data_IF_399845216618
#
_entry.id   IF_399845216618
#
_cell.length_a   1.000
_cell.length_b   1.000
_cell.length_c   1.000
_cell.angle_alpha   90.00
_cell.angle_beta   90.00
_cell.angle_gamma   90.00
#
_symmetry.space_group_name_H-M   'P 1'
#
loop_
_entity.id
_entity.type
_entity.pdbx_description
1 polymer ?
#
# COMPACT_ATOMS: atom_id res chain seq x y z
N UNK A 1 -24.59 -35.91 -25.35
CA UNK A 1 -23.09 -35.66 -25.41
C UNK A 1 -22.06 -36.36 -23.70
N UNK A 2 -22.00 -37.67 -23.96
CA UNK A 2 -21.56 -38.48 -22.70
C UNK A 2 -20.03 -37.93 -21.95
N UNK A 3 -20.41 -38.43 -20.93
CA UNK A 3 -19.21 -37.63 -19.91
C UNK A 3 -17.41 -37.92 -20.23
N UNK A 4 -17.58 -39.10 -21.29
CA UNK A 4 -16.41 -39.53 -21.69
C UNK A 4 -15.53 -38.91 -22.84
N UNK A 5 -17.04 -37.88 -23.53
CA UNK A 5 -16.07 -37.11 -24.85
C UNK A 5 -15.72 -35.65 -24.60
N UNK A 6 -15.80 -35.58 -22.74
CA UNK A 6 -15.54 -34.40 -22.21
C UNK A 6 -13.99 -34.10 -21.70
N UNK A 7 -13.50 -35.16 -21.14
CA UNK A 7 -11.90 -35.42 -21.40
C UNK A 7 -10.96 -36.10 -22.64
N UNK A 8 -11.67 -36.10 -23.10
CA UNK A 8 -10.56 -36.60 -24.87
C UNK A 8 -10.21 -34.54 -25.55
N UNK A 9 -11.03 -33.83 -25.24
CA UNK A 9 -10.33 -32.48 -25.58
C UNK A 9 -9.49 -31.50 -24.64
N UNK A 10 -8.99 -31.83 -23.82
CA UNK A 10 -8.44 -31.39 -22.59
C UNK A 10 -6.85 -31.62 -22.91
N UNK A 11 -6.35 -32.06 -23.64
CA UNK A 11 -5.11 -32.64 -23.70
C UNK A 11 -3.87 -32.05 -25.05
N UNK A 12 -4.27 -30.83 -25.39
CA UNK A 12 -3.19 -29.87 -26.13
C UNK A 12 -2.91 -28.53 -25.52
N UNK A 13 -2.80 -28.72 -23.91
CA UNK A 13 -1.86 -27.45 -23.87
C UNK A 13 -1.05 -27.59 -23.82
N UNK A 14 -0.05 -27.28 -24.11
CA UNK A 14 1.52 -27.52 -23.94
C UNK A 14 1.99 -27.20 -22.78
N UNK A 15 2.43 -28.01 -21.80
CA UNK A 15 3.23 -27.74 -20.54
C UNK A 15 4.88 -27.01 -21.26
N UNK A 16 5.10 -25.72 -21.50
CA UNK A 16 6.55 -25.28 -21.67
C UNK A 16 7.37 -25.41 -20.36
N UNK A 17 8.55 -26.05 -20.61
CA UNK A 17 8.96 -26.88 -19.28
C UNK A 17 10.12 -24.86 -18.89
N UNK A 18 9.41 -25.31 -17.53
CA UNK A 18 10.10 -24.19 -16.78
C UNK A 18 11.54 -24.20 -16.63
N UNK A 19 12.72 -24.20 -17.79
CA UNK A 19 13.80 -24.11 -18.25
C UNK A 19 14.36 -22.93 -18.77
N UNK A 20 14.44 -21.82 -17.81
CA UNK A 20 15.10 -20.46 -19.23
C UNK A 20 14.75 -19.36 -18.39
N UNK A 21 14.40 -19.14 -16.78
CA UNK A 21 14.73 -18.02 -15.94
C UNK A 21 16.18 -17.62 -15.16
N UNK A 22 16.92 -17.84 -15.74
CA UNK A 22 18.32 -17.43 -15.50
C UNK A 22 18.83 -15.94 -16.28
N UNK A 23 18.07 -15.59 -17.44
CA UNK A 23 18.84 -14.72 -18.09
C UNK A 23 18.02 -13.14 -18.34
N UNK A 24 16.76 -13.14 -17.32
CA UNK A 24 16.24 -11.68 -17.29
C UNK A 24 16.28 -11.23 -15.85
N UNK A 25 17.60 -10.95 -15.33
CA UNK A 25 17.94 -10.34 -14.29
C UNK A 25 18.37 -8.87 -14.37
N UNK A 26 17.99 -8.27 -15.28
CA UNK A 26 19.12 -7.12 -15.84
C UNK A 26 18.02 -5.44 -16.30
N UNK A 27 16.48 -5.74 -16.09
CA UNK A 27 16.26 -4.64 -16.73
C UNK A 27 14.90 -3.98 -16.06
N UNK A 28 14.88 -4.28 -14.65
CA UNK A 28 13.53 -3.57 -14.04
C UNK A 28 14.49 -2.58 -12.54
N UNK A 29 14.04 -1.29 -12.76
CA UNK A 29 14.52 -0.55 -11.66
C UNK A 29 15.20 -0.19 -11.22
N UNK A 30 16.36 0.70 -11.20
CA UNK A 30 16.89 1.24 -10.37
C UNK A 30 17.41 0.62 -9.39
N UNK A 31 18.42 -0.25 -8.48
CA UNK A 31 18.91 -0.17 -7.67
C UNK A 31 18.32 -1.19 -6.73
N UNK A 32 16.86 -1.77 -6.93
CA UNK A 32 16.29 -2.31 -6.30
C UNK A 32 16.27 -3.77 -6.23
N UNK A 33 17.64 -4.57 -6.00
CA UNK A 33 18.04 -5.95 -6.18
C UNK A 33 18.40 -6.44 -5.16
N UNK A 34 17.32 -6.23 -4.36
CA UNK A 34 17.74 -7.29 -2.56
C UNK A 34 17.09 -8.68 -2.62
N UNK A 35 17.34 -9.39 -1.72
CA UNK A 35 16.52 -10.91 -1.43
C UNK A 35 16.12 -10.32 -0.49
N UNK A 36 15.73 -9.17 0.45
CA UNK A 36 15.04 -8.92 1.38
C UNK A 36 13.71 -8.13 1.09
N UNK A 37 13.07 -8.05 2.27
CA UNK A 37 11.88 -7.08 2.51
C UNK A 37 11.93 -5.67 2.51
N UNK A 38 11.21 -4.81 1.51
CA UNK A 38 11.24 -3.48 1.50
C UNK A 38 10.80 -2.67 2.90
N UNK A 39 11.35 -3.10 3.65
CA UNK A 39 10.64 -1.79 4.51
C UNK A 39 10.62 -0.84 4.51
N UNK A 40 9.48 0.19 4.88
CA UNK A 40 8.98 1.62 4.80
C UNK A 40 8.22 1.67 5.84
N UNK A 41 8.75 3.17 5.90
CA UNK A 41 7.68 4.06 7.37
C UNK A 41 6.93 4.94 6.79
N UNK A 42 5.90 4.91 7.34
CA UNK A 42 5.02 6.35 7.26
C UNK A 42 5.46 7.50 7.89
N UNK A 43 5.42 8.62 7.16
CA UNK A 43 6.40 9.69 7.32
C UNK A 43 5.93 10.09 8.98
N UNK A 44 4.76 9.99 9.58
CA UNK A 44 4.32 10.49 10.78
C UNK A 44 5.49 9.48 11.94
N UNK A 45 5.37 8.22 11.66
CA UNK A 45 6.24 7.29 12.67
C UNK A 45 7.76 7.41 12.42
N UNK A 46 8.08 8.07 11.96
CA UNK A 46 9.87 8.15 11.77
C UNK A 46 10.09 9.27 13.27
N UNK A 47 10.94 8.49 14.19
CA UNK A 47 11.43 9.17 15.30
C UNK A 47 12.57 9.81 15.60
N UNK A 48 12.13 11.01 14.59
CA UNK A 48 12.97 11.91 14.43
C UNK A 48 12.29 13.51 14.84
N UNK A 49 13.39 14.26 14.60
CA UNK A 49 12.68 16.53 14.28
C UNK A 49 12.00 16.13 13.22
N UNK A 50 10.93 16.92 12.90
CA UNK A 50 9.98 17.09 11.40
C UNK A 50 10.66 17.65 10.70
N UNK A 51 12.18 16.70 9.89
CA UNK A 51 13.26 17.88 9.11
C UNK A 51 12.98 17.00 8.27
N UNK A 52 13.61 17.32 6.46
CA UNK A 52 13.42 16.21 5.54
C UNK A 52 14.92 15.39 5.68
N UNK A 53 15.97 16.05 6.07
CA UNK A 53 17.02 15.49 5.41
C UNK A 53 17.34 14.90 6.86
N UNK A 54 17.08 14.71 8.23
CA UNK A 54 16.92 13.89 9.32
C UNK A 54 16.11 12.38 9.08
N UNK A 55 14.96 12.70 8.26
CA UNK A 55 14.04 11.99 8.50
C UNK A 55 14.15 10.75 7.55
N UNK A 56 14.81 11.56 6.53
CA UNK A 56 15.62 10.37 5.31
C UNK A 56 16.57 9.74 5.38
N UNK A 57 17.75 10.55 6.71
CA UNK A 57 19.10 9.83 6.75
C UNK A 57 18.70 8.97 8.00
N UNK A 58 17.77 9.00 8.97
CA UNK A 58 17.36 8.38 9.48
C UNK A 58 17.14 6.80 9.03
N UNK A 59 16.21 6.89 8.04
CA UNK A 59 15.54 5.32 7.27
C UNK A 59 16.99 5.03 6.45
N UNK A 60 17.69 5.43 5.95
CA UNK A 60 18.83 4.81 5.26
C UNK A 60 19.88 4.73 6.25
N UNK A 61 19.87 5.01 7.56
CA UNK A 61 20.96 4.19 8.73
C UNK A 61 20.36 3.10 9.14
N UNK A 62 19.08 3.26 9.24
CA UNK A 62 18.33 2.38 9.85
C UNK A 62 17.47 0.90 9.00
N UNK A 63 18.43 0.88 7.72
CA UNK A 63 18.23 -0.07 6.64
C UNK A 63 16.98 -0.22 5.94
N UNK A 64 15.98 1.03 6.00
CA UNK A 64 14.47 0.95 5.14
C UNK A 64 14.93 1.33 3.61
N UNK A 65 14.04 0.55 3.12
CA UNK A 65 14.10 1.09 1.65
C UNK A 65 13.01 2.20 0.99
N UNK A 66 11.87 2.68 1.67
CA UNK A 66 11.27 3.54 1.09
C UNK A 66 10.75 4.27 2.57
N UNK A 67 10.33 5.49 1.88
CA UNK A 67 9.51 6.61 2.93
C UNK A 67 7.84 6.41 2.22
N UNK A 68 7.03 6.86 2.94
CA UNK A 68 5.51 6.62 2.70
C UNK A 68 5.41 8.11 2.89
N UNK A 69 4.39 8.90 2.50
CA UNK A 69 4.09 10.56 2.90
C UNK A 69 2.54 10.62 3.22
N UNK A 70 2.79 11.97 3.47
CA UNK A 70 1.00 12.35 3.84
C UNK A 70 0.93 12.96 2.81
N UNK A 71 -0.46 13.00 2.26
CA UNK A 71 -1.33 14.04 1.48
C UNK A 71 -1.83 15.14 2.25
N UNK A 72 -1.77 14.91 3.40
CA UNK A 72 -2.61 16.02 3.96
C UNK A 72 -4.75 15.64 3.62
N UNK A 73 -5.52 15.93 4.19
CA UNK A 73 -7.07 16.46 4.05
C UNK A 73 -7.40 16.49 2.77
N UNK A 74 -6.61 17.24 2.07
CA UNK A 74 -6.99 17.87 1.15
C UNK A 74 -5.74 17.54 -0.04
N UNK A 75 -4.69 17.26 -0.10
CA UNK A 75 -3.60 16.93 -0.41
C UNK A 75 -2.69 18.03 -0.59
N UNK A 76 -2.42 18.96 0.82
CA UNK A 76 -1.99 20.11 1.01
C UNK A 76 -0.92 19.93 1.52
N UNK A 77 -0.49 18.41 1.93
CA UNK A 77 1.15 18.53 2.41
C UNK A 77 1.93 18.70 0.68
N UNK A 78 1.38 17.63 0.15
CA UNK A 78 2.06 17.45 -1.18
C UNK A 78 2.08 18.47 -2.00
N UNK A 79 0.87 19.61 -2.10
CA UNK A 79 1.28 20.60 -2.81
C UNK A 79 2.01 21.49 -1.91
N UNK A 80 2.04 21.96 -0.71
CA UNK A 80 2.91 23.04 0.03
C UNK A 80 4.15 22.49 -0.23
N UNK A 81 4.59 20.71 -0.11
CA UNK A 81 5.98 20.37 0.40
C UNK A 81 6.14 19.35 -0.46
N UNK A 82 5.92 19.07 -1.27
CA UNK A 82 6.37 17.43 -2.27
C UNK A 82 7.10 18.04 -2.97
N UNK A 83 7.63 19.20 -4.00
CA UNK A 83 8.51 19.27 -4.46
C UNK A 83 10.09 19.68 -4.08
N UNK A 84 9.96 20.18 -2.58
CA UNK A 84 11.53 20.04 -1.38
C UNK A 84 11.15 19.07 -0.69
N UNK A 85 10.34 18.13 -0.27
CA UNK A 85 10.70 16.75 -0.31
C UNK A 85 11.35 16.10 -1.53
N UNK A 86 11.08 16.04 -2.85
CA UNK A 86 11.72 15.80 -3.98
C UNK A 86 12.75 15.70 -4.26
N UNK A 87 13.57 17.10 -3.85
CA UNK A 87 14.66 17.53 -4.00
C UNK A 87 15.32 16.85 -2.79
N UNK A 88 14.70 16.77 -1.46
CA UNK A 88 15.78 16.18 -0.42
C UNK A 88 15.72 14.69 -0.95
N UNK A 89 15.15 13.83 -1.63
CA UNK A 89 14.66 12.75 -1.98
C UNK A 89 16.00 12.17 -3.17
N UNK A 90 16.80 13.20 -3.43
CA UNK A 90 17.79 13.43 -4.79
C UNK A 90 19.02 12.59 -4.59
N UNK A 91 19.26 11.68 -5.46
CA UNK A 91 21.00 10.33 -4.85
C UNK A 91 20.50 10.36 -3.63
N UNK A 92 19.47 9.54 -3.43
CA UNK A 92 19.02 8.66 -1.71
C UNK A 92 18.53 7.49 -2.35
N UNK A 93 19.48 6.44 -1.44
CA UNK A 93 19.00 4.94 -2.17
C UNK A 93 17.56 4.75 -2.01
N UNK A 94 17.07 5.80 -1.22
CA UNK A 94 15.14 5.57 -0.42
C UNK A 94 14.25 5.77 -1.57
N UNK A 95 12.98 5.33 -1.99
CA UNK A 95 12.48 5.63 -2.95
C UNK A 95 11.21 5.78 -2.34
N UNK A 96 10.06 6.79 -2.69
CA UNK A 96 8.94 7.19 -2.53
C UNK A 96 7.71 6.44 -2.85
N UNK A 97 7.29 5.41 -1.56
CA UNK A 97 6.30 4.46 -1.45
C UNK A 97 5.04 4.53 -1.88
N UNK A 98 4.34 5.59 -1.67
CA UNK A 98 2.80 6.17 -1.12
C UNK A 98 2.72 7.42 -1.12
N UNK A 99 1.80 7.85 -1.54
CA UNK A 99 1.59 9.25 0.05
C UNK A 99 0.08 8.43 0.18
N UNK A 100 -0.10 8.35 1.20
CA UNK A 100 -1.34 8.05 2.36
C UNK A 100 -2.37 9.03 2.25
N UNK A 101 -3.31 9.43 1.95
CA UNK A 101 -4.71 10.23 2.61
C UNK A 101 -5.64 10.23 2.29
N UNK A 102 -6.67 10.63 3.07
CA UNK A 102 -8.63 10.29 2.89
C UNK A 102 -8.70 10.85 1.45
N UNK A 103 -9.76 9.78 0.73
CA UNK A 103 -10.51 10.73 0.17
C UNK A 103 -11.31 9.92 -0.28
N UNK A 104 -12.59 10.71 -0.67
CA UNK A 104 -13.99 9.76 -1.08
C UNK A 104 -14.53 10.45 -2.23
N UNK A 105 -15.14 9.59 -2.48
CA UNK A 105 -15.89 9.89 -4.17
C UNK A 105 -17.39 9.30 -4.41
N UNK A 106 -18.11 9.50 -3.06
CA UNK A 106 -19.05 8.53 -3.17
C UNK A 106 -20.29 9.39 -2.72
N UNK A 107 -19.81 10.59 -3.45
CA UNK A 107 -21.24 11.62 -2.81
C UNK A 107 -22.35 11.97 -3.62
N UNK A 108 -23.59 11.97 -2.83
CA UNK A 108 -24.56 11.91 -3.99
C UNK A 108 -24.75 13.32 -4.93
N UNK A 109 -23.62 14.15 -5.20
CA UNK A 109 -23.77 15.06 -6.17
C UNK A 109 -22.63 15.04 -7.25
N UNK A 110 -22.92 14.64 -7.74
CA UNK A 110 -22.01 14.35 -9.13
C UNK A 110 -20.76 15.59 -9.13
N UNK A 111 -21.05 16.76 -9.06
CA UNK A 111 -20.08 17.53 -8.94
C UNK A 111 -19.31 17.84 -7.87
N UNK A 112 -19.67 17.13 -6.31
CA UNK A 112 -18.80 17.06 -5.15
C UNK A 112 -17.52 15.84 -5.54
N UNK A 113 -17.87 14.99 -6.75
CA UNK A 113 -16.97 13.82 -6.92
C UNK A 113 -15.96 14.47 -7.85
N UNK A 114 -16.58 15.10 -8.74
CA UNK A 114 -15.79 16.22 -9.87
C UNK A 114 -14.66 16.85 -9.29
N UNK A 115 -15.23 17.51 -7.89
CA UNK A 115 -14.70 18.10 -7.39
C UNK A 115 -13.36 17.92 -6.36
N UNK A 116 -13.17 16.42 -5.86
CA UNK A 116 -12.50 15.64 -5.53
C UNK A 116 -11.81 15.30 -6.21
N UNK A 117 -11.96 14.87 -7.64
CA UNK A 117 -11.18 14.36 -9.07
C UNK A 117 -9.98 15.49 -9.09
N UNK A 118 -10.85 16.67 -9.26
CA UNK A 118 -10.09 17.87 -9.71
C UNK A 118 -8.58 18.23 -8.72
N UNK A 119 -9.37 18.19 -7.59
CA UNK A 119 -8.18 18.85 -6.11
C UNK A 119 -6.77 17.83 -6.32
N UNK A 120 -7.04 16.39 -6.67
CA UNK A 120 -6.16 15.51 -6.44
C UNK A 120 -5.23 15.71 -7.88
N UNK A 121 -5.29 16.26 -9.33
CA UNK A 121 -5.07 16.26 -10.54
C UNK A 121 -3.32 16.68 -10.29
N UNK A 122 -3.33 18.20 -9.68
CA UNK A 122 -2.19 18.08 -9.50
C UNK A 122 -0.79 17.92 -8.35
N UNK A 123 -1.83 17.23 -7.64
CA UNK A 123 -1.05 16.44 -6.51
C UNK A 123 -0.73 14.91 -7.13
N UNK A 124 -1.57 14.57 -8.41
CA UNK A 124 -0.76 13.19 -9.19
C UNK A 124 0.08 13.66 -9.85
N UNK A 125 0.60 14.87 -10.19
CA UNK A 125 1.74 15.87 -11.21
C UNK A 125 3.01 15.58 -10.03
N UNK A 126 2.93 15.95 -8.89
CA UNK A 126 4.00 16.02 -8.02
C UNK A 126 4.48 14.69 -7.76
N UNK A 127 3.42 14.00 -7.59
CA UNK A 127 3.61 12.06 -7.44
C UNK A 127 4.78 11.91 -8.44
N UNK A 128 4.17 11.80 -9.05
CA UNK A 128 5.00 11.54 -10.45
C UNK A 128 6.50 12.38 -10.86
N UNK A 129 6.54 13.56 -10.44
CA UNK A 129 7.69 14.25 -10.54
C UNK A 129 8.72 13.37 -9.43
N UNK A 130 8.39 13.18 -7.91
CA UNK A 130 8.81 12.52 -7.14
C UNK A 130 9.18 11.01 -7.63
N UNK A 131 8.39 10.34 -8.32
CA UNK A 131 8.29 9.02 -8.98
C UNK A 131 8.28 7.98 -7.42
N UNK A 132 6.82 8.88 -6.99
CA UNK A 132 6.39 7.77 -5.94
C UNK A 132 5.44 6.83 -6.98
N UNK A 133 4.81 5.56 -6.39
CA UNK A 133 4.68 4.55 -6.43
C UNK A 133 2.68 5.08 -6.90
N UNK A 134 2.57 5.84 -5.90
CA UNK A 134 1.27 5.96 -6.22
C UNK A 134 0.21 7.06 -4.79
N UNK A 135 -0.61 7.29 -5.77
CA UNK A 135 -1.68 7.94 -4.69
C UNK A 135 -2.43 7.22 -4.02
N UNK A 136 -2.01 6.37 -2.49
CA UNK A 136 -3.30 5.68 -1.86
C UNK A 136 -5.35 6.29 -1.81
N UNK A 137 -6.06 5.30 -2.73
CA UNK A 137 -7.27 5.68 -2.83
C UNK A 137 -8.31 4.60 -1.80
N UNK A 138 -9.08 4.87 -1.00
CA UNK A 138 -10.27 4.45 -0.55
C UNK A 138 -11.74 5.49 -1.14
N UNK A 139 -12.26 4.49 -2.08
CA UNK A 139 -13.36 5.00 -2.75
C UNK A 139 -14.07 5.48 -2.02
N UNK A 140 -14.76 4.71 -0.70
CA UNK A 140 -15.85 4.87 -0.15
C UNK A 140 -15.63 4.72 1.22
N UNK A 141 -16.06 5.06 2.39
CA UNK A 141 -16.20 5.07 3.98
C UNK A 141 -17.28 5.21 4.57
N UNK A 142 -17.29 4.38 5.70
CA UNK A 142 -18.87 4.29 6.44
C UNK A 142 -19.95 4.16 6.08
N UNK A 143 -20.97 5.08 5.23
CA UNK A 143 -22.11 5.57 5.00
C UNK A 143 -21.77 6.47 3.68
N UNK A 144 -21.82 5.69 2.50
CA UNK A 144 -21.68 6.00 1.12
C UNK A 144 -23.01 7.14 0.88
N UNK A 145 -22.89 8.10 0.08
CA UNK A 145 -24.23 8.67 0.32
C UNK A 145 -24.90 8.15 -1.18
N UNK A 146 -24.86 7.12 -2.46
CA UNK A 146 -24.99 6.79 -2.93
C UNK A 146 -25.08 5.23 -2.83
N UNK A 147 -26.14 4.50 -4.00
CA UNK A 147 -25.87 2.83 -3.93
C UNK A 147 -24.18 2.64 -4.32
N UNK A 148 -24.38 1.39 -3.64
CA UNK A 148 -22.79 0.22 -3.93
C UNK A 148 -22.55 0.32 -5.28
N UNK A 149 -23.69 -0.50 -6.09
CA UNK A 149 -23.56 -0.04 -7.26
C UNK A 149 -23.47 0.65 -8.57
N UNK A 150 -24.31 2.29 -8.45
CA UNK A 150 -24.16 3.17 -8.80
C UNK A 150 -22.83 3.88 -8.40
N UNK A 151 -22.16 3.63 -7.23
CA UNK A 151 -20.85 4.02 -6.78
C UNK A 151 -19.74 3.33 -7.54
N UNK A 152 -19.46 2.12 -7.89
CA UNK A 152 -18.87 1.19 -8.35
C UNK A 152 -18.85 1.29 -10.05
N UNK A 153 -19.85 1.52 -10.53
CA UNK A 153 -20.14 1.99 -11.90
C UNK A 153 -18.99 3.46 -11.94
N UNK A 154 -19.65 4.45 -11.08
CA UNK A 154 -19.11 6.02 -11.20
C UNK A 154 -17.65 5.88 -11.27
N UNK A 155 -17.13 4.98 -10.24
CA UNK A 155 -15.50 5.00 -10.17
C UNK A 155 -14.92 4.06 -11.14
N UNK A 156 -15.51 3.41 -11.73
CA UNK A 156 -14.78 2.70 -13.01
C UNK A 156 -14.87 3.28 -13.75
N UNK A 157 -16.34 3.77 -14.71
CA UNK A 157 -16.25 4.90 -15.00
C UNK A 157 -15.57 6.15 -15.85
N UNK A 158 -15.66 6.66 -14.64
CA UNK A 158 -15.82 7.93 -14.17
C UNK A 158 -14.85 8.80 -13.27
N UNK A 159 -15.26 8.80 -12.58
CA UNK A 159 -13.97 9.34 -11.14
C UNK A 159 -12.98 8.49 -10.81
N UNK A 160 -12.61 7.21 -10.87
CA UNK A 160 -11.34 6.47 -10.78
C UNK A 160 -11.08 6.73 -11.82
N UNK A 161 -11.33 6.17 -12.79
CA UNK A 161 -10.90 6.06 -14.26
C UNK A 161 -10.02 7.48 -14.75
N UNK A 162 -10.56 8.52 -14.43
CA UNK A 162 -10.06 9.60 -15.04
C UNK A 162 -9.19 10.05 -13.98
N UNK A 163 -8.81 9.84 -12.60
CA UNK A 163 -7.63 9.56 -11.97
C UNK A 163 -6.61 8.94 -12.20
N UNK A 164 -7.00 7.84 -12.85
CA UNK A 164 -5.73 6.99 -13.07
C UNK A 164 -5.00 6.93 -14.72
N UNK A 165 -6.15 7.69 -15.39
CA UNK A 165 -5.19 8.51 -16.31
C UNK A 165 -4.36 9.21 -16.67
N UNK A 166 -4.59 10.22 -15.48
CA UNK A 166 -3.88 11.47 -15.00
C UNK A 166 -2.28 11.25 -14.32
N UNK A 167 -2.56 9.51 -13.38
CA UNK A 167 -1.59 8.97 -13.36
C UNK A 167 -0.50 8.26 -13.65
N UNK A 168 -1.30 8.07 -14.84
CA UNK A 168 -0.14 7.07 -15.84
C UNK A 168 0.59 7.64 -16.72
N UNK A 169 -0.18 9.37 -17.02
CA UNK A 169 0.52 10.16 -17.96
C UNK A 169 1.63 10.92 -16.77
N UNK A 170 1.51 10.93 -15.84
CA UNK A 170 2.70 11.38 -14.75
C UNK A 170 3.56 10.63 -14.69
N UNK A 171 3.43 8.99 -14.76
CA UNK A 171 4.25 8.08 -14.16
C UNK A 171 3.90 7.77 -12.87
N UNK A 172 2.98 7.66 -12.07
CA UNK A 172 2.70 7.56 -11.20
C UNK A 172 0.92 6.32 -11.34
N UNK A 173 0.12 6.35 -10.31
CA UNK A 173 -0.89 4.99 -9.76
C UNK A 173 -1.80 6.34 -8.82
N UNK A 174 -2.91 5.43 -9.25
CA UNK A 174 -3.99 5.47 -7.80
C UNK A 174 -3.57 3.91 -7.27
N UNK A 175 -3.69 3.73 -6.65
CA UNK A 175 -3.65 2.74 -5.30
C UNK A 175 -4.78 2.46 -4.58
N UNK A 176 -5.56 1.44 -5.31
CA UNK A 176 -6.48 1.36 -4.51
C UNK A 176 -6.48 0.20 -2.99
N UNK A 177 -6.97 0.96 -2.07
CA UNK A 177 -6.85 0.38 -0.67
C UNK A 177 -7.86 -0.60 0.07
N UNK A 178 -8.59 -1.76 -0.06
CA UNK A 178 -9.48 -2.45 0.86
C UNK A 178 -9.82 -2.41 1.96
N UNK A 179 -10.65 -1.87 2.78
CA UNK A 179 -11.01 -1.81 3.86
C UNK A 179 -11.59 -2.73 4.89
N UNK A 180 -11.34 -2.61 6.18
CA UNK A 180 -12.37 -3.81 6.63
C UNK A 180 -14.06 -3.34 6.87
N UNK A 181 -14.84 -4.30 7.24
CA UNK A 181 -16.21 -3.92 7.02
C UNK A 181 -16.71 -3.02 8.26
N UNK A 182 -15.89 -2.64 9.36
CA UNK A 182 -16.14 -1.52 10.15
C UNK A 182 -15.73 -0.33 9.16
N UNK A 183 -15.45 -0.24 8.54
CA UNK A 183 -14.55 1.21 7.75
C UNK A 183 -15.12 2.10 6.88
N UNK A 184 -15.52 0.16 5.60
CA UNK A 184 -16.36 0.44 4.27
C UNK A 184 -17.45 -0.23 4.21
N UNK A 185 -18.69 -0.33 3.02
CA UNK A 185 -19.24 -1.23 2.94
C UNK A 185 -18.87 -1.95 1.40
N UNK A 186 -18.16 -0.98 1.15
CA UNK A 186 -17.56 -1.26 -0.47
C UNK A 186 -16.48 -1.68 -1.05
N UNK A 187 -15.42 -1.47 -1.19
CA UNK A 187 -14.44 -2.21 -1.34
C UNK A 187 -13.23 -2.93 0.16
N UNK A 188 -13.82 -4.57 0.18
CA UNK A 188 -13.22 -5.20 1.12
C UNK A 188 -11.87 -6.03 0.85
N UNK A 189 -11.60 -6.29 -0.19
CA UNK A 189 -11.52 -7.35 -0.35
C UNK A 189 -10.15 -7.14 -1.97
N UNK A 190 -9.10 -7.78 -1.70
CA UNK A 190 -8.08 -7.37 -2.54
C UNK A 190 -8.49 -7.99 -3.90
N UNK A 191 -8.90 -9.00 -3.83
CA UNK A 191 -9.29 -9.74 -5.24
C UNK A 191 -10.25 -8.44 -5.89
N UNK A 192 -11.18 -8.14 -4.96
CA UNK A 192 -12.18 -7.16 -5.33
C UNK A 192 -11.52 -5.93 -6.40
N UNK A 193 -10.82 -5.41 -5.10
CA UNK A 193 -9.41 -4.36 -5.69
C UNK A 193 -8.22 -4.67 -7.00
N UNK A 194 -8.67 -5.67 -7.04
CA UNK A 194 -7.69 -5.84 -8.50
C UNK A 194 -8.66 -6.12 -9.49
N UNK A 195 -9.83 -6.67 -9.43
CA UNK A 195 -10.95 -6.82 -10.22
C UNK A 195 -11.30 -5.15 -11.12
N UNK A 196 -11.53 -4.31 -9.77
CA UNK A 196 -11.57 -2.75 -10.50
C UNK A 196 -10.84 -2.37 -10.60
N UNK A 197 -9.43 -2.58 -10.57
CA UNK A 197 -7.90 -2.18 -11.00
C UNK A 197 -7.61 -2.55 -12.58
N UNK A 198 -8.43 -3.40 -12.65
CA UNK A 198 -8.31 -3.97 -14.07
C UNK A 198 -9.48 -3.51 -14.86
N UNK A 199 -10.44 -2.91 -14.66
CA UNK A 199 -11.03 -2.39 -15.41
C UNK A 199 -11.33 -1.15 -15.64
N UNK A 200 -10.67 -0.63 -14.47
CA UNK A 200 -10.35 1.30 -14.38
C UNK A 200 -8.94 1.11 -15.94
N UNK A 201 -8.56 -0.05 -15.66
CA UNK A 201 -7.02 0.16 -16.32
C UNK A 201 -5.58 1.09 -16.14
N UNK A 202 -4.76 0.90 -17.42
CA UNK A 202 -3.49 1.84 -17.06
C UNK A 202 -3.43 2.96 -15.65
N UNK A 203 -2.65 2.72 -14.82
CA UNK A 203 -2.44 3.76 -13.69
C UNK A 203 -3.13 3.70 -12.47
N UNK A 204 -3.74 2.61 -12.38
CA UNK A 204 -4.87 1.98 -11.45
C UNK A 204 -4.37 0.82 -10.66
N UNK A 205 -3.49 0.78 -9.70
CA UNK A 205 -3.23 -0.56 -8.66
C UNK A 205 -3.77 -0.73 -7.73
N UNK A 206 -2.83 -1.77 -6.59
CA UNK A 206 -3.68 -2.45 -5.46
C UNK A 206 -2.84 -2.31 -4.35
N UNK A 207 -3.26 -1.96 -3.06
CA UNK A 207 -2.71 -1.92 -1.68
C UNK A 207 -3.42 -3.72 -1.24
N UNK A 208 -2.82 -3.79 -0.37
CA UNK A 208 -2.55 -5.32 0.68
C UNK A 208 -2.01 -4.64 1.48
N UNK A 209 -3.72 -4.58 2.47
CA UNK A 209 -2.89 -4.41 4.35
C UNK A 209 -3.54 -5.23 5.33
N UNK A 210 -2.75 -5.87 5.66
CA UNK A 210 -2.58 -7.01 6.52
C UNK A 210 -3.83 -7.10 7.48
N UNK A 211 -3.52 -5.97 8.33
CA UNK A 211 -4.98 -5.56 9.58
C UNK A 211 -6.13 -5.54 8.57
N UNK A 212 -6.64 -4.81 7.75
CA UNK A 212 -7.76 -5.29 7.07
C UNK A 212 -7.81 -6.65 6.65
N UNK A 213 -7.14 -7.08 6.01
CA UNK A 213 -7.01 -8.37 5.36
C UNK A 213 -7.34 -9.40 6.79
N UNK A 214 -6.94 -8.96 7.77
CA UNK A 214 -7.00 -9.96 8.77
C UNK A 214 -9.08 -10.34 9.13
N UNK A 215 -9.79 -9.41 8.83
CA UNK A 215 -11.34 -9.28 8.70
C UNK A 215 -11.60 -9.95 7.81
N UNK A 216 -11.62 -9.62 6.17
CA UNK A 216 -12.06 -9.56 5.27
C UNK A 216 -11.25 -10.91 4.32
N UNK A 217 -10.10 -11.23 4.41
CA UNK A 217 -9.78 -12.67 3.79
C UNK A 217 -9.59 -13.45 4.74
N UNK A 218 -9.73 -14.93 3.96
CA UNK A 218 -9.83 -16.29 4.47
C UNK A 218 -7.90 -16.78 4.31
N UNK A 219 -7.24 -16.07 3.35
CA UNK A 219 -5.91 -16.18 3.33
C UNK A 219 -5.45 -15.60 2.23
N UNK A 220 -4.41 -14.95 3.46
CA UNK A 220 -2.99 -13.94 2.78
C UNK A 220 -2.59 -14.34 1.52
N UNK A 221 -2.02 -15.27 1.85
CA UNK A 221 -1.47 -15.45 0.69
C UNK A 221 -2.38 -15.79 -1.41
N UNK A 222 -3.78 -16.37 -0.84
CA UNK A 222 -4.54 -16.35 -1.74
C UNK A 222 -4.97 -15.09 -1.87
N UNK A 223 -5.03 -13.71 -1.16
CA UNK A 223 -5.22 -12.57 -1.33
C UNK A 223 -3.85 -11.81 -2.16
N UNK A 224 -2.84 -12.09 -1.96
CA UNK A 224 -1.80 -11.24 -2.53
C UNK A 224 -1.60 -12.22 -3.97
N UNK A 225 -1.88 -13.25 -4.37
CA UNK A 225 -2.06 -13.80 -5.71
C UNK A 225 -3.37 -13.91 -6.65
N UNK A 226 -3.98 -13.32 -5.94
CA UNK A 226 -4.99 -12.58 -6.64
C UNK A 226 -4.91 -10.93 -7.29
N UNK A 227 -4.22 -10.58 -6.60
CA UNK A 227 -3.78 -9.11 -7.17
C UNK A 227 -2.65 -9.48 -8.05
N UNK A 228 -1.73 -10.32 -8.07
CA UNK A 228 -0.32 -10.69 -9.23
C UNK A 228 0.50 -9.43 -9.10
N UNK A 229 0.62 -8.96 -10.19
CA UNK A 229 1.26 -7.53 -10.70
C UNK A 229 0.55 -6.28 -10.39
N UNK A 230 -0.70 -6.43 -10.32
CA UNK A 230 -1.31 -4.87 -9.83
C UNK A 230 -1.17 -4.81 -8.13
N UNK A 231 -0.46 -5.82 -7.21
CA UNK A 231 -0.19 -5.08 -6.13
C UNK A 231 1.25 -4.79 -5.95
N UNK A 232 1.25 -3.06 -5.58
CA UNK A 232 2.32 -2.11 -6.05
C UNK A 232 2.43 -1.26 -4.55
N UNK A 233 2.06 -1.96 -3.26
CA UNK A 233 1.96 -1.51 -1.93
C UNK A 233 1.48 -2.54 -0.62
N UNK A 234 1.97 -2.21 0.38
CA UNK A 234 1.38 -3.49 1.49
C UNK A 234 1.48 -2.48 2.74
N UNK A 235 0.44 -2.70 3.23
CA UNK A 235 0.60 -1.94 4.60
C UNK A 235 0.27 -2.89 5.53
N UNK A 236 1.36 -2.82 6.87
CA UNK A 236 1.12 -3.58 7.64
C UNK A 236 0.94 -2.93 9.30
N UNK A 237 0.68 -3.76 10.10
CA UNK A 237 0.30 -3.41 11.20
C UNK A 237 -0.13 -5.04 12.41
N UNK A 238 0.13 -4.76 13.68
CA UNK A 238 -0.38 -6.10 14.31
C UNK A 238 -1.92 -6.57 13.91
N UNK A 239 -1.80 -7.62 14.07
CA UNK A 239 -3.48 -7.67 13.54
C UNK A 239 -4.49 -8.03 14.49
N UNK A 240 -3.89 -7.97 15.67
CA UNK A 240 -4.70 -7.90 16.93
C UNK A 240 -5.21 -6.51 17.15
N UNK A 241 -4.91 -5.17 17.37
CA UNK A 241 -4.89 -4.23 17.87
C UNK A 241 -4.05 -2.76 16.99
N UNK A 242 -4.02 -2.94 15.77
CA UNK A 242 -3.34 -2.34 14.93
C UNK A 242 -2.31 -1.37 15.05
N UNK A 243 -1.24 -1.98 16.49
CA UNK A 243 -0.31 -1.59 16.73
C UNK A 243 1.07 -1.97 15.97
N UNK A 244 2.29 -1.28 16.48
CA UNK A 244 3.73 -1.77 15.42
C UNK A 244 3.91 -3.03 16.06
N UNK A 245 4.26 -4.35 15.47
CA UNK A 245 4.41 -5.69 15.23
C UNK A 245 5.10 -6.14 16.51
N UNK A 246 4.68 -6.92 17.42
CA UNK A 246 5.74 -7.40 18.21
C UNK A 246 6.08 -6.05 19.64
N UNK A 247 5.21 -4.80 19.39
CA UNK A 247 5.74 -3.91 20.41
C UNK A 247 4.66 -3.72 21.67
N UNK A 248 3.81 -4.98 21.70
CA UNK A 248 3.18 -5.55 22.88
C UNK A 248 3.25 -6.85 23.11
N UNK A 249 4.42 -7.26 23.37
CA UNK A 249 5.30 -8.44 23.66
C UNK A 249 4.81 -9.53 22.91
N UNK A 250 3.94 -9.96 22.13
CA UNK A 250 3.10 -10.38 21.07
C UNK A 250 3.77 -10.45 19.87
N UNK A 251 4.20 -11.51 18.96
CA UNK A 251 4.91 -11.02 17.35
C UNK A 251 3.39 -12.17 16.83
N UNK A 252 2.59 -11.12 15.62
CA UNK A 252 1.92 -11.25 14.49
C UNK A 252 2.40 -12.50 13.68
N UNK A 253 2.09 -13.54 12.57
CA UNK A 253 2.78 -14.30 11.63
C UNK A 253 2.03 -13.76 10.24
N UNK A 254 2.48 -12.96 9.79
CA UNK A 254 2.84 -12.77 8.85
C UNK A 254 3.84 -13.82 7.58
N UNK A 255 3.50 -15.14 7.39
CA UNK A 255 4.42 -15.79 6.99
C UNK A 255 3.41 -16.50 5.32
N UNK A 256 2.53 -16.37 5.48
CA UNK A 256 1.70 -17.34 4.32
C UNK A 256 1.63 -16.10 3.54
N UNK A 257 1.20 -14.51 3.89
CA UNK A 257 1.15 -13.64 2.93
C UNK A 257 2.62 -13.08 2.19
N UNK A 258 3.49 -13.14 3.16
CA UNK A 258 5.19 -12.78 2.74
C UNK A 258 5.22 -14.28 1.30
N UNK A 259 4.87 -15.62 1.78
CA UNK A 259 5.14 -16.46 0.70
C UNK A 259 4.27 -15.72 -0.49
N UNK A 260 3.01 -15.57 -0.61
CA UNK A 260 2.34 -14.54 -1.64
C UNK A 260 2.85 -13.75 -1.83
N UNK A 261 3.66 -12.82 -1.58
CA UNK A 261 4.21 -11.70 -1.84
C UNK A 261 5.21 -12.10 -2.78
N UNK A 262 6.19 -13.18 -2.06
CA UNK A 262 7.22 -13.99 -2.85
C UNK A 262 7.33 -14.53 -4.12
N UNK A 263 5.89 -15.18 -4.33
CA UNK A 263 5.20 -16.09 -5.67
C UNK A 263 4.78 -15.23 -6.77
N UNK A 264 4.33 -14.06 -6.36
CA UNK A 264 3.96 -13.18 -7.43
C UNK A 264 5.06 -11.90 -7.75
N UNK A 265 6.56 -11.86 -7.27
CA UNK A 265 7.69 -11.33 -7.24
C UNK A 265 7.70 -9.81 -6.82
N UNK A 266 6.71 -9.86 -5.97
CA UNK A 266 6.72 -8.23 -5.04
C UNK A 266 8.38 -7.51 -4.78
N UNK A 267 8.34 -6.69 -5.64
CA UNK A 267 9.27 -5.70 -4.56
C UNK A 267 9.18 -4.39 -4.76
N UNK A 268 7.61 -4.02 -3.71
CA UNK A 268 7.39 -2.84 -3.44
C UNK A 268 7.75 -2.34 -2.61
N UNK A 269 7.33 -1.74 -1.54
CA UNK A 269 7.13 -1.11 -0.06
C UNK A 269 6.23 -2.38 1.00
N UNK A 270 7.09 -2.45 2.17
CA UNK A 270 5.56 -3.07 2.72
C UNK A 270 5.98 -1.96 4.25
N UNK A 271 4.76 -1.25 4.05
CA UNK A 271 5.18 0.09 4.59
C UNK A 271 4.18 0.13 6.29
N UNK A 272 4.82 0.48 7.70
CA UNK A 272 4.29 0.22 8.62
C UNK A 272 3.01 1.66 9.06
N UNK A 273 1.68 0.71 9.20
CA UNK A 273 0.55 2.01 9.39
C UNK A 273 0.11 1.52 10.90
N UNK A 274 0.82 2.02 11.54
CA UNK A 274 0.45 1.72 12.94
C UNK A 274 0.74 2.80 14.07
N UNK A 275 -0.49 2.41 15.13
CA UNK A 275 -0.37 3.61 16.13
C UNK A 275 0.64 2.76 17.32
N UNK A 276 1.19 3.49 17.88
CA UNK A 276 1.84 3.31 19.14
C UNK A 276 1.44 2.82 20.42
N UNK A 277 1.89 1.93 21.00
CA UNK A 277 1.33 1.26 22.68
C UNK A 277 1.79 2.10 23.49
N UNK A 278 0.43 2.94 24.15
CA UNK A 278 0.85 3.89 25.55
C UNK A 278 1.31 2.80 26.62
N UNK A 279 2.39 3.29 26.75
CA UNK A 279 2.99 3.01 28.14
C UNK A 279 2.47 3.27 29.47
N UNK A 280 1.04 4.42 29.75
CA UNK A 280 0.10 3.94 30.96
C UNK A 280 -0.69 5.54 30.95
N UNK A 281 -0.70 6.24 31.77
CA UNK A 281 -1.79 7.49 31.46
C UNK A 281 -1.18 8.65 32.33
N UNK A 282 -0.97 9.87 32.27
CA UNK A 282 -0.66 10.75 33.09
C UNK A 282 -1.98 11.06 34.24
N UNK A 283 -1.45 11.72 34.90
CA UNK A 283 -2.29 12.35 36.02
C UNK A 283 -3.38 12.89 35.70
N UNK A 284 -4.01 13.01 34.17
CA UNK A 284 -5.55 13.64 33.82
C UNK A 284 -6.06 12.43 32.72
N UNK A 285 -5.65 11.14 32.79
CA UNK A 285 -6.02 10.38 32.28
C UNK A 285 -5.62 10.21 30.57
N UNK A 286 -4.57 11.23 30.27
CA UNK A 286 -4.21 11.20 29.13
C UNK A 286 -2.95 9.95 29.22
N UNK A 287 -2.90 9.48 27.50
CA UNK A 287 -2.14 8.49 26.90
C UNK A 287 -0.63 9.01 26.83
N UNK A 288 0.32 8.38 27.61
CA UNK A 288 1.62 8.78 27.45
C UNK A 288 2.36 7.99 26.72
N UNK A 289 2.99 8.22 25.71
CA UNK A 289 3.47 7.58 24.41
C UNK A 289 5.18 7.25 24.75
N UNK A 290 5.34 6.26 23.96
CA UNK A 290 7.09 6.62 24.01
C UNK A 290 7.64 7.72 23.36
N UNK A 291 8.79 7.69 24.08
CA UNK A 291 9.77 8.80 23.45
C UNK A 291 10.38 8.45 22.12
N UNK A 292 10.82 9.43 21.65
CA UNK A 292 11.87 9.01 20.56
C UNK A 292 12.81 8.12 20.39
N UNK A 293 13.80 7.79 21.18
CA UNK A 293 14.94 6.66 21.97
C UNK A 293 14.02 5.46 21.76
N UNK A 294 13.09 6.03 22.65
CA UNK A 294 12.11 4.26 22.91
C UNK A 294 11.64 3.93 21.49
N UNK A 295 10.97 4.66 20.69
CA UNK A 295 10.74 4.32 19.91
C UNK A 295 11.30 3.84 18.58
N UNK A 296 12.43 4.50 18.52
CA UNK A 296 13.44 3.67 17.60
C UNK A 296 14.09 2.27 18.22
N UNK A 297 13.81 1.78 18.93
CA UNK A 297 13.78 0.76 20.25
C UNK A 297 12.82 -0.30 19.23
N UNK A 298 11.88 0.41 19.53
CA UNK A 298 10.64 -0.28 19.24
C UNK A 298 10.40 -0.51 17.48
N UNK A 299 11.30 0.08 17.01
CA UNK A 299 11.33 -0.29 15.23
C UNK A 299 12.03 -1.06 15.04
N UNK A 300 13.31 -0.80 15.81
CA UNK A 300 14.10 -1.84 15.24
C UNK A 300 13.81 -3.09 15.40
N UNK A 301 13.15 -3.65 16.55
CA UNK A 301 12.54 -5.23 17.01
C UNK A 301 11.78 -5.44 15.99
N UNK A 302 10.80 -4.30 15.75
CA UNK A 302 9.84 -4.89 14.44
C UNK A 302 10.55 -4.91 13.01
N UNK A 303 11.77 -4.15 12.60
CA UNK A 303 12.29 -4.69 11.57
C UNK A 303 13.12 -6.09 11.68
N UNK A 304 13.74 -6.71 12.89
CA UNK A 304 13.95 -7.68 13.10
C UNK A 304 13.21 -9.26 12.58
N UNK A 305 12.07 -8.78 13.52
CA UNK A 305 10.81 -9.52 13.51
C UNK A 305 10.82 -10.08 11.96
N UNK A 306 10.34 -8.64 11.50
CA UNK A 306 8.88 -8.99 9.87
C UNK A 306 10.18 -9.38 8.85
N UNK A 307 11.58 -8.64 8.92
CA UNK A 307 12.75 -9.59 8.26
C UNK A 307 12.81 -11.28 8.55
N UNK A 308 12.98 -11.84 10.03
CA UNK A 308 13.26 -13.01 10.15
C UNK A 308 11.98 -13.73 9.44
N UNK A 309 10.57 -12.97 9.81
CA UNK A 309 9.24 -13.82 8.81
C UNK A 309 9.40 -13.50 7.64
N UNK A 310 10.04 -12.72 6.91
CA UNK A 310 10.12 -13.05 5.30
C UNK A 310 11.37 -13.90 4.86
N UNK A 311 12.28 -14.14 5.97
CA UNK A 311 13.01 -15.25 5.46
C UNK A 311 12.87 -16.42 5.36
N UNK A 312 11.81 -17.06 6.36
CA UNK A 312 11.36 -17.85 6.76
C UNK A 312 10.10 -18.34 5.95
N UNK A 313 9.30 -17.09 4.99
CA UNK A 313 8.53 -17.62 3.98
C UNK A 313 9.02 -18.05 2.60
#
# INVERSE_FOLDING_TARGET
MNRRDFIKGASAIGFASVAGCKAAKAACCGGRCGCGINLCLQWGSIPVVDDFNAKLDYLEANGYAAVEIPTGRKGEWILEKGEAFGKAMQGRKLFCATACGPSRFDYADPKMNDAEVEKFMPVLEILGGIKSVGLIICPARSKPEVGLKELREDFVTNTGKRLAEKAAKCGTSIVLEPLQRKETPFLRQVSDAAKMAQEIGAGCTVLADFWHMTWEEANDRAAMLSAGSLLTHVHIASRRNRKIPGSDGVADNYELGFRGLKEIGYNGAVSLEAGWVPKGTDAKGKAIFPDLAERHIILTKMCELLRRQWEEA
#
